data_IF_189419607145
#
_entry.id   IF_189419607145
#
_cell.length_a   1.000
_cell.length_b   1.000
_cell.length_c   1.000
_cell.angle_alpha   90.00
_cell.angle_beta   90.00
_cell.angle_gamma   90.00
#
_symmetry.space_group_name_H-M   'P 1'
#
loop_
_entity.id
_entity.type
_entity.pdbx_description
1 polymer ?
#
# COMPACT_ATOMS: atom_id res chain seq x y z
N UNK A 1 -6.36 7.65 -6.89
CA UNK A 1 -5.02 7.80 -7.59
C UNK A 1 -4.19 8.15 -6.44
N UNK A 2 -3.01 7.52 -6.35
CA UNK A 2 -2.50 7.64 -4.99
C UNK A 2 -1.22 9.07 -4.84
N UNK A 3 -1.91 9.42 -3.28
CA UNK A 3 -1.68 10.75 -3.25
C UNK A 3 -0.28 11.06 -3.26
N UNK A 4 0.77 11.82 -3.09
CA UNK A 4 2.42 11.75 -2.47
C UNK A 4 2.30 13.10 -2.18
N UNK A 5 2.80 13.57 -1.17
CA UNK A 5 3.69 14.91 -0.64
C UNK A 5 5.04 14.72 -0.50
N UNK A 6 5.86 15.83 -0.77
CA UNK A 6 7.04 15.65 -0.31
C UNK A 6 8.12 17.17 -0.33
N UNK A 7 8.41 16.79 1.03
CA UNK A 7 9.41 18.14 1.79
C UNK A 7 10.39 17.53 1.74
N UNK A 8 11.30 18.83 0.86
CA UNK A 8 12.80 18.59 1.11
C UNK A 8 13.97 19.83 1.92
N UNK A 9 14.63 18.95 2.67
CA UNK A 9 15.75 20.31 3.28
C UNK A 9 16.66 19.72 2.50
N UNK A 10 17.45 21.07 1.53
CA UNK A 10 18.61 20.72 1.31
C UNK A 10 19.46 22.22 1.50
N UNK A 11 21.35 21.39 2.51
CA UNK A 11 21.94 22.33 3.41
C UNK A 11 22.05 23.08 1.95
N UNK A 12 22.45 24.25 2.40
CA UNK A 12 23.14 25.49 1.76
C UNK A 12 24.65 25.13 1.93
N UNK A 13 25.71 25.32 1.14
CA UNK A 13 27.03 25.41 0.84
C UNK A 13 27.82 24.85 -0.26
N UNK A 14 28.74 25.06 -0.32
CA UNK A 14 29.83 24.40 -1.30
C UNK A 14 30.57 23.30 -1.29
N UNK A 15 30.41 22.74 0.51
CA UNK A 15 30.85 21.21 0.67
C UNK A 15 30.13 20.40 0.03
N UNK A 16 30.52 18.76 0.98
CA UNK A 16 29.79 17.76 0.30
C UNK A 16 27.94 18.03 1.22
N UNK A 17 27.04 18.09 -0.34
CA UNK A 17 26.18 18.49 0.50
C UNK A 17 24.95 17.44 0.67
N UNK A 18 24.34 17.52 1.75
CA UNK A 18 23.27 16.49 2.15
C UNK A 18 21.46 17.35 1.91
N UNK A 19 20.95 15.93 1.48
CA UNK A 19 19.86 16.44 1.31
C UNK A 19 18.92 15.58 1.90
N UNK A 20 17.29 15.72 2.87
CA UNK A 20 16.67 14.96 3.38
C UNK A 20 15.38 15.40 2.67
N UNK A 21 14.47 14.39 1.93
CA UNK A 21 13.29 13.97 1.97
C UNK A 21 12.09 13.40 2.31
N UNK A 22 11.33 14.19 3.39
CA UNK A 22 10.47 13.66 3.47
C UNK A 22 8.74 13.37 2.42
N UNK A 23 8.99 11.77 2.06
CA UNK A 23 8.03 11.54 1.10
C UNK A 23 7.02 10.86 1.72
N UNK A 24 5.94 11.59 1.87
CA UNK A 24 4.39 10.93 2.28
C UNK A 24 3.93 10.16 1.11
N UNK A 25 3.59 9.18 1.17
CA UNK A 25 2.61 7.88 0.49
C UNK A 25 0.91 7.49 1.49
N UNK A 26 0.27 7.87 0.29
CA UNK A 26 -1.31 7.53 0.89
C UNK A 26 -1.72 8.05 1.87
N UNK A 27 -1.28 8.95 2.83
CA UNK A 27 -1.20 9.01 4.11
C UNK A 27 -0.91 7.99 4.99
N UNK A 28 -0.03 6.97 4.47
CA UNK A 28 -0.37 5.48 5.40
C UNK A 28 1.58 5.49 5.61
N UNK A 29 2.35 5.84 4.10
CA UNK A 29 3.33 5.45 4.45
C UNK A 29 4.45 6.58 4.56
N UNK A 30 5.74 7.25 5.10
CA UNK A 30 6.49 8.17 5.18
C UNK A 30 8.11 7.74 4.76
N UNK A 31 8.60 8.00 3.88
CA UNK A 31 9.90 7.98 3.51
C UNK A 31 10.39 8.88 3.87
N UNK A 32 11.59 8.58 4.62
CA UNK A 32 12.79 9.52 4.83
C UNK A 32 13.94 8.89 4.25
N UNK A 33 13.71 9.39 2.62
CA UNK A 33 14.90 9.35 1.59
C UNK A 33 16.53 10.64 1.69
N UNK A 34 17.18 9.97 2.00
CA UNK A 34 19.29 10.55 2.59
C UNK A 34 19.28 10.68 0.94
N UNK A 35 20.00 11.70 0.97
CA UNK A 35 20.86 12.16 -0.47
C UNK A 35 22.24 12.75 -0.09
N UNK A 36 23.23 12.14 -0.49
CA UNK A 36 24.56 13.34 -0.67
C UNK A 36 24.87 13.54 -2.37
N UNK A 37 25.66 14.85 -2.28
CA UNK A 37 26.27 15.24 -3.26
C UNK A 37 27.23 15.80 -2.85
N UNK A 38 28.75 14.87 -3.89
CA UNK A 38 29.82 14.89 -3.69
C UNK A 38 30.32 16.29 -3.94
N UNK A 39 31.64 16.85 -3.63
CA UNK A 39 32.30 18.27 -3.95
C UNK A 39 32.50 17.93 -5.39
N UNK A 40 32.34 19.14 -6.25
CA UNK A 40 32.48 19.20 -7.74
C UNK A 40 31.43 18.91 -8.54
N UNK A 41 30.32 17.82 -7.94
CA UNK A 41 28.94 17.72 -8.76
C UNK A 41 27.77 18.35 -8.06
N UNK A 42 27.12 18.45 -9.00
CA UNK A 42 25.40 19.02 -8.84
C UNK A 42 24.75 18.81 -8.57
N UNK A 43 24.71 17.00 -8.89
CA UNK A 43 23.63 15.82 -8.88
C UNK A 43 23.74 15.42 -7.47
N UNK A 44 22.65 15.40 -7.34
CA UNK A 44 22.48 14.52 -5.15
C UNK A 44 21.94 12.99 -5.95
N UNK A 45 22.57 12.07 -5.10
CA UNK A 45 22.47 10.53 -4.93
C UNK A 45 21.78 10.33 -3.86
N UNK A 46 20.33 9.61 -3.86
CA UNK A 46 19.89 8.72 -3.34
C UNK A 46 20.96 7.83 -2.27
N UNK A 47 21.57 7.79 -1.18
CA UNK A 47 22.13 6.97 -0.05
C UNK A 47 21.45 5.66 1.11
N UNK A 48 20.62 6.18 1.05
CA UNK A 48 19.72 5.56 2.36
C UNK A 48 17.91 6.28 1.68
N UNK A 49 17.66 5.56 2.64
CA UNK A 49 15.85 5.11 2.74
C UNK A 49 15.25 4.56 3.93
N UNK A 50 15.13 5.58 5.16
CA UNK A 50 14.17 5.15 6.04
C UNK A 50 12.48 4.64 5.60
N UNK A 51 12.30 3.90 6.01
CA UNK A 51 10.55 4.07 6.06
C UNK A 51 9.76 3.50 6.78
N UNK A 52 8.47 4.14 7.49
CA UNK A 52 7.79 3.67 8.18
C UNK A 52 6.25 3.65 7.69
N UNK A 53 5.54 2.88 8.41
CA UNK A 53 4.21 2.80 8.13
C UNK A 53 3.46 2.61 9.25
N UNK A 54 1.76 3.34 8.90
CA UNK A 54 1.03 4.03 10.23
C UNK A 54 0.38 2.60 10.15
N UNK A 55 0.61 2.17 11.22
CA UNK A 55 0.22 0.67 12.50
C UNK A 55 -1.38 0.59 11.85
N UNK A 56 -1.72 -0.94 11.59
CA UNK A 56 -2.88 -0.83 10.96
C UNK A 56 -3.13 -0.39 10.08
N UNK A 57 -2.00 -0.13 9.07
CA UNK A 57 -1.84 -0.15 7.56
C UNK A 57 -1.53 -1.05 7.05
N UNK A 58 -2.10 -1.40 5.38
CA UNK A 58 -0.59 -2.80 4.78
C UNK A 58 -0.37 -1.69 3.51
N UNK A 59 1.00 -2.21 3.26
CA UNK A 59 1.79 -1.68 2.30
C UNK A 59 1.06 -2.21 0.82
N UNK A 60 -0.01 -3.40 1.18
CA UNK A 60 -0.22 -3.66 -0.15
C UNK A 60 -2.06 -3.03 -0.31
N UNK A 61 -2.30 -2.53 0.54
CA UNK A 61 -4.08 -2.37 0.93
C UNK A 61 -4.26 -1.01 0.21
N UNK A 62 -4.63 -0.19 -0.90
CA UNK A 62 -4.51 0.39 -1.65
C UNK A 62 -5.67 0.98 -0.75
N UNK A 63 -5.74 2.67 -0.65
CA UNK A 63 -7.09 3.69 0.81
C UNK A 63 -8.04 3.15 0.33
N UNK A 64 -8.48 3.10 -0.72
CA UNK A 64 -9.35 2.86 -1.39
C UNK A 64 -10.12 1.26 -1.60
N UNK A 65 -9.42 0.20 -1.03
CA UNK A 65 -9.36 -1.19 -0.86
C UNK A 65 -9.57 -1.48 -2.90
N UNK A 66 -9.67 -2.89 -3.01
CA UNK A 66 -10.19 -3.08 -3.79
C UNK A 66 -11.30 -2.94 -4.32
N UNK A 67 -12.39 -2.58 -3.83
CA UNK A 67 -13.78 -2.02 -4.11
C UNK A 67 -14.42 -3.65 -3.93
N UNK A 68 -15.60 -3.57 -5.06
CA UNK A 68 -16.03 -4.96 -5.60
C UNK A 68 -15.42 -6.00 -5.56
N UNK A 69 -13.86 -5.77 -6.25
CA UNK A 69 -13.07 -6.67 -6.76
C UNK A 69 -12.11 -7.20 -5.04
N UNK A 70 -12.67 -6.40 -3.65
CA UNK A 70 -11.91 -7.07 -2.56
C UNK A 70 -12.16 -8.66 -2.64
N UNK A 71 -11.13 -9.33 -1.98
CA UNK A 71 -10.73 -11.19 -1.83
C UNK A 71 -11.71 -10.96 -0.64
N UNK A 72 -13.11 -11.83 -0.72
CA UNK A 72 -14.01 -11.72 0.76
C UNK A 72 -13.16 -12.65 1.85
N UNK A 73 -12.37 -13.68 1.79
CA UNK A 73 -11.44 -13.98 2.76
C UNK A 73 -10.23 -13.14 3.15
N UNK A 74 -9.82 -12.84 2.05
CA UNK A 74 -8.00 -12.65 2.50
C UNK A 74 -8.14 -10.78 2.98
N UNK A 75 -9.29 -10.00 2.24
CA UNK A 75 -8.83 -8.87 1.72
C UNK A 75 -7.71 -8.10 0.84
N UNK A 76 -7.16 -9.52 0.19
CA UNK A 76 -6.35 -9.01 -0.92
C UNK A 76 -6.93 -8.83 -2.08
N UNK A 77 -6.45 -8.68 -3.65
CA UNK A 77 -7.09 -8.56 -4.64
C UNK A 77 -7.72 -9.78 -5.20
N UNK A 78 -9.01 -9.40 -5.87
CA UNK A 78 -9.55 -11.12 -6.25
C UNK A 78 -9.47 -10.56 -7.64
N UNK A 79 -9.05 -11.73 -7.83
CA UNK A 79 -8.43 -12.24 -9.53
C UNK A 79 -9.42 -13.64 -9.54
N UNK A 80 -10.09 -14.04 -9.14
CA UNK A 80 -11.24 -15.31 -9.66
C UNK A 80 -12.66 -14.79 -8.65
N UNK A 81 -13.50 -14.98 -9.83
CA UNK A 81 -14.76 -14.83 -9.37
C UNK A 81 -15.86 -16.13 -8.59
N UNK A 82 -16.34 -15.78 -8.15
CA UNK A 82 -17.54 -16.47 -7.14
C UNK A 82 -18.73 -16.48 -7.45
N UNK A 83 -19.60 -17.12 -7.40
CA UNK A 83 -21.07 -16.58 -7.64
C UNK A 83 -21.97 -17.29 -6.39
N UNK A 84 -22.89 -16.72 -5.70
CA UNK A 84 -24.21 -17.70 -4.53
C UNK A 84 -24.66 -16.53 -4.22
N UNK A 85 -26.03 -17.24 -4.70
CA UNK A 85 -27.22 -16.70 -4.16
C UNK A 85 -27.88 -15.42 -5.39
N UNK A 86 -27.09 -15.72 -6.61
CA UNK A 86 -27.37 -14.27 -7.53
C UNK A 86 -26.60 -13.01 -7.80
N UNK A 87 -25.41 -13.22 -6.24
CA UNK A 87 -24.32 -11.89 -6.02
C UNK A 87 -23.43 -12.53 -6.83
N UNK A 88 -22.13 -11.87 -6.76
CA UNK A 88 -20.81 -12.08 -7.41
C UNK A 88 -19.83 -11.88 -6.17
N UNK A 89 -19.03 -12.49 -5.91
CA UNK A 89 -17.96 -12.14 -4.80
C UNK A 89 -17.00 -12.53 -5.95
N UNK A 90 -15.31 -12.11 -5.39
CA UNK A 90 -14.38 -12.18 -5.54
C UNK A 90 -13.38 -12.71 -4.65
N UNK A 91 -12.25 -13.78 -5.10
CA UNK A 91 -11.44 -14.67 -4.42
C UNK A 91 -9.77 -14.05 -5.08
N UNK A 92 -9.01 -14.42 -3.87
CA UNK A 92 -7.24 -14.15 -4.38
C UNK A 92 -6.80 -15.16 -5.05
N UNK A 93 -7.36 -16.71 -4.91
CA UNK A 93 -6.51 -17.92 -4.93
C UNK A 93 -7.77 -19.52 -4.81
N UNK A 94 -6.78 -20.36 -5.38
CA UNK A 94 -7.59 -21.50 -5.34
C UNK A 94 -7.91 -22.20 -4.11
N UNK A 95 -7.49 -21.77 -3.50
CA UNK A 95 -7.67 -22.33 -1.51
C UNK A 95 -8.62 -21.09 -1.33
N UNK A 96 -8.82 -20.21 -1.52
CA UNK A 96 -10.02 -18.90 -0.97
C UNK A 96 -11.13 -19.56 -1.81
N UNK A 97 -10.69 -20.11 -3.46
CA UNK A 97 -12.13 -20.44 -3.82
C UNK A 97 -12.82 -21.68 -2.84
N UNK A 98 -11.90 -22.03 -3.06
CA UNK A 98 -12.36 -24.23 -2.16
C UNK A 98 -12.96 -23.56 -0.47
N UNK A 99 -12.67 -22.71 0.54
CA UNK A 99 -12.81 -22.37 1.74
C UNK A 99 -14.23 -21.33 1.31
N UNK A 100 -14.32 -20.76 0.34
CA UNK A 100 -15.88 -20.66 -0.21
C UNK A 100 -16.65 -21.35 -0.45
N UNK A 101 -16.24 -21.97 -1.32
CA UNK A 101 -17.64 -23.02 -1.84
C UNK A 101 -17.99 -23.96 -0.50
N UNK A 102 -16.75 -24.06 0.50
CA UNK A 102 -17.29 -25.00 1.66
C UNK A 102 -18.61 -24.32 2.56
N UNK A 103 -17.96 -22.89 2.82
CA UNK A 103 -19.37 -22.21 3.53
C UNK A 103 -19.18 -20.95 3.48
N UNK A 104 -20.07 -20.59 2.37
CA UNK A 104 -20.02 -19.18 1.67
C UNK A 104 -20.59 -18.48 2.38
N UNK A 105 -21.81 -18.50 3.17
CA UNK A 105 -22.65 -17.52 4.13
C UNK A 105 -21.96 -17.48 5.36
N UNK A 106 -20.82 -17.87 5.83
CA UNK A 106 -19.81 -17.28 7.22
C UNK A 106 -18.83 -16.64 6.25
N UNK A 107 -18.56 -16.65 5.15
CA UNK A 107 -16.97 -15.73 4.64
C UNK A 107 -18.02 -14.62 4.26
N UNK A 108 -19.21 -14.19 3.52
CA UNK A 108 -20.06 -13.56 3.10
C UNK A 108 -20.36 -12.55 4.55
N UNK A 109 -20.84 -12.70 5.56
CA UNK A 109 -21.21 -12.16 6.80
C UNK A 109 -19.77 -11.87 7.29
N UNK A 110 -18.56 -12.30 7.51
CA UNK A 110 -17.97 -11.91 8.16
C UNK A 110 -17.55 -10.74 6.74
N UNK A 111 -17.48 -11.25 5.63
CA UNK A 111 -16.85 -9.63 4.50
C UNK A 111 -17.92 -8.10 4.69
N UNK A 112 -18.73 -8.64 4.64
CA UNK A 112 -20.39 -7.35 5.18
C UNK A 112 -19.63 -7.04 6.76
N UNK A 113 -19.72 -7.55 7.86
CA UNK A 113 -19.22 -6.99 9.06
C UNK A 113 -18.37 -6.20 8.74
N UNK A 114 -16.77 -6.20 8.31
CA UNK A 114 -15.54 -5.48 7.84
C UNK A 114 -15.92 -4.74 6.91
N UNK A 115 -16.87 -4.35 6.24
CA UNK A 115 -17.27 -3.34 4.54
C UNK A 115 -17.86 -2.45 5.69
N UNK A 116 -18.28 -2.15 7.12
CA UNK A 116 -19.23 -1.46 7.27
C UNK A 116 -18.15 -0.63 8.44
#
# INVERSE_FOLDING_TARGET
PQKTYKLAFTQSGDEMGRRFVFNQQNNNRYLLEVYDRRAGNDQFFRVDTVSTQREGTSMALIDEGYGEKTCIISGGLGTISVSYQGNTYYVCCTGCKAAFDEDPERWIARFKENSN
#
